data_IF_535153967496
#
_entry.id   IF_535153967496
#
_cell.length_a   1.000
_cell.length_b   1.000
_cell.length_c   1.000
_cell.angle_alpha   90.00
_cell.angle_beta   90.00
_cell.angle_gamma   90.00
#
_symmetry.space_group_name_H-M   'P 1'
#
loop_
_entity.id
_entity.type
_entity.pdbx_description
1 polymer ?
#
# COMPACT_ATOMS: atom_id res chain seq x y z
N UNK A 1 -4.78 13.56 0.34
CA UNK A 1 -5.97 12.74 -1.06
C UNK A 1 -4.45 12.45 -1.97
N UNK A 2 -4.40 10.83 -2.15
CA UNK A 2 -3.99 10.73 -2.90
C UNK A 2 -4.08 10.60 -4.35
N UNK A 3 -3.04 10.94 -5.13
CA UNK A 3 -2.88 11.00 -6.66
C UNK A 3 -2.24 9.97 -7.71
N UNK A 4 -2.36 9.66 -8.82
CA UNK A 4 -1.42 9.22 -9.89
C UNK A 4 0.11 10.24 -9.72
N UNK A 5 0.31 11.03 -10.00
CA UNK A 5 1.60 11.95 -10.00
C UNK A 5 2.02 11.37 -8.24
N UNK A 6 1.68 11.23 -7.31
CA UNK A 6 2.26 11.05 -5.88
C UNK A 6 2.91 10.55 -5.46
N UNK A 7 4.06 10.50 -4.65
CA UNK A 7 5.20 9.21 -4.48
C UNK A 7 4.67 8.65 -3.06
N UNK A 8 5.05 7.61 -2.92
CA UNK A 8 4.27 6.95 -1.56
C UNK A 8 5.37 6.19 -0.77
N UNK A 9 5.35 5.92 0.27
CA UNK A 9 6.18 4.67 0.75
C UNK A 9 5.19 3.72 2.10
N UNK A 10 5.46 3.09 2.50
CA UNK A 10 5.16 1.92 3.52
C UNK A 10 5.89 3.27 4.61
N UNK A 11 4.79 3.05 5.84
CA UNK A 11 5.42 3.75 7.23
C UNK A 11 6.46 3.25 7.91
N UNK A 12 7.82 3.80 7.72
CA UNK A 12 8.69 3.29 8.85
C UNK A 12 8.70 2.79 10.10
N UNK A 13 7.66 3.61 10.59
CA UNK A 13 7.56 3.39 12.34
C UNK A 13 6.54 2.15 12.26
N UNK A 14 6.30 1.36 11.51
CA UNK A 14 5.55 0.32 11.81
C UNK A 14 6.23 -0.86 11.84
N UNK A 15 6.04 -1.92 12.58
CA UNK A 15 6.33 -3.49 12.41
C UNK A 15 5.94 -4.45 11.66
N UNK A 16 6.30 -4.93 10.77
CA UNK A 16 5.33 -5.76 9.91
C UNK A 16 5.90 -6.95 10.44
N UNK A 17 4.79 -8.12 10.24
CA UNK A 17 5.75 -9.64 10.36
C UNK A 17 4.42 -10.52 9.90
N UNK A 18 4.60 -11.49 8.83
CA UNK A 18 4.00 -12.30 8.08
C UNK A 18 4.23 -13.54 8.60
N UNK A 19 3.26 -14.14 8.54
CA UNK A 19 2.28 -15.55 9.27
C UNK A 19 1.53 -15.76 8.65
N UNK A 20 1.45 -17.10 7.80
CA UNK A 20 0.59 -17.63 7.06
C UNK A 20 0.33 -16.86 5.68
N UNK A 21 1.39 -16.46 5.29
CA UNK A 21 0.81 -15.24 3.90
C UNK A 21 0.20 -14.12 3.91
N UNK A 22 -0.44 -14.05 5.79
CA UNK A 22 -0.81 -12.51 6.14
C UNK A 22 0.02 -11.98 6.41
N UNK A 23 -0.03 -10.42 6.11
CA UNK A 23 0.72 -9.68 6.63
C UNK A 23 0.23 -8.70 7.79
N UNK A 24 0.69 -8.90 9.06
CA UNK A 24 0.19 -8.20 10.12
C UNK A 24 1.49 -7.27 10.60
N UNK A 25 0.59 -5.93 10.84
CA UNK A 25 1.28 -4.69 10.55
C UNK A 25 1.13 -4.18 12.43
N UNK A 26 2.01 -3.62 13.24
CA UNK A 26 1.89 -3.12 14.40
C UNK A 26 2.43 -1.89 14.60
N UNK A 27 2.05 -1.07 15.14
CA UNK A 27 2.29 0.73 15.35
C UNK A 27 2.28 0.13 17.01
N UNK A 28 3.24 0.20 17.54
CA UNK A 28 3.86 0.21 18.41
C UNK A 28 3.79 1.16 19.66
N UNK A 29 3.42 2.33 18.79
CA UNK A 29 3.25 4.00 19.83
C UNK A 29 2.23 3.90 19.65
N UNK A 30 1.03 3.42 19.42
CA UNK A 30 -0.87 3.46 19.20
C UNK A 30 -0.55 2.25 19.91
N UNK A 31 -0.52 0.94 20.01
CA UNK A 31 -0.73 -0.04 20.08
C UNK A 31 -2.07 -1.04 19.07
N UNK A 32 -2.13 -0.13 18.06
CA UNK A 32 -2.61 -0.52 16.65
C UNK A 32 -2.25 -1.74 16.09
N UNK A 33 -3.08 -2.77 15.40
CA UNK A 33 -2.79 -3.62 15.00
C UNK A 33 -3.56 -4.03 13.63
N UNK A 34 -3.10 -4.21 12.68
CA UNK A 34 -3.56 -4.23 11.25
C UNK A 34 -3.54 -5.58 10.75
N UNK A 35 -4.35 -6.18 9.95
CA UNK A 35 -4.59 -7.26 8.74
C UNK A 35 -4.17 -7.08 7.57
N UNK A 36 -3.22 -7.18 6.61
CA UNK A 36 -3.30 -7.03 5.41
C UNK A 36 -3.57 -8.57 4.60
N UNK A 37 -4.97 -8.64 3.90
CA UNK A 37 -4.75 -9.28 3.13
C UNK A 37 -3.86 -9.49 1.93
N UNK A 38 -3.60 -10.74 1.29
CA UNK A 38 -2.25 -10.75 0.51
C UNK A 38 -2.00 -9.79 -0.45
N UNK A 39 -3.51 -9.10 -1.46
CA UNK A 39 -3.13 -7.75 -2.29
C UNK A 39 -2.75 -6.79 -1.46
N UNK A 40 -3.14 -6.54 -1.00
CA UNK A 40 -2.93 -5.30 0.16
C UNK A 40 -1.27 -5.34 0.57
N UNK A 41 -0.89 -6.60 1.03
CA UNK A 41 0.04 -7.39 1.49
C UNK A 41 1.48 -6.64 0.60
N UNK A 42 0.69 -7.19 -0.77
CA UNK A 42 1.75 -7.44 -1.78
C UNK A 42 1.75 -5.54 -2.62
N UNK A 43 0.63 -5.53 -2.33
CA UNK A 43 0.93 -3.36 -2.30
C UNK A 43 1.70 -2.74 -1.38
N UNK A 44 1.60 -3.00 -0.14
CA UNK A 44 2.50 -2.77 0.44
C UNK A 44 3.86 -3.03 0.61
N UNK A 45 4.43 -3.83 0.27
CA UNK A 45 5.92 -4.35 0.07
C UNK A 45 6.41 -3.81 -1.20
N UNK A 46 5.36 -3.44 -2.31
CA UNK A 46 6.26 -2.79 -3.21
C UNK A 46 6.52 -1.33 -2.59
N UNK A 47 5.85 -0.88 -1.51
CA UNK A 47 6.03 0.83 -1.38
C UNK A 47 6.97 0.55 -0.07
N UNK A 48 7.97 -0.80 0.71
CA UNK A 48 9.11 -0.65 1.36
C UNK A 48 10.28 0.22 0.62
N UNK A 49 10.05 0.57 -0.63
CA UNK A 49 10.86 1.75 -1.10
C UNK A 49 9.78 2.97 -1.63
N UNK A 50 9.88 4.25 -1.60
CA UNK A 50 9.46 4.90 -2.55
C UNK A 50 9.24 5.10 -3.51
N UNK A 51 7.71 5.19 -4.18
CA UNK A 51 7.51 5.12 -5.60
C UNK A 51 6.20 5.65 -5.90
N UNK A 52 6.37 6.08 -7.47
CA UNK A 52 5.32 6.63 -7.56
C UNK A 52 4.46 5.58 -8.11
N UNK A 53 3.10 6.71 -7.74
CA UNK A 53 1.36 5.79 -8.07
C UNK A 53 1.43 4.89 -9.12
N UNK A 54 1.61 5.87 -10.24
CA UNK A 54 1.11 5.37 -11.80
C UNK A 54 1.75 4.15 -12.23
N UNK A 55 3.87 4.17 -11.36
CA UNK A 55 4.46 2.86 -11.62
C UNK A 55 4.06 1.94 -11.26
N UNK A 56 3.55 1.76 -10.02
CA UNK A 56 2.55 1.20 -9.36
C UNK A 56 1.31 0.46 -9.78
N UNK A 57 0.41 1.57 -10.48
CA UNK A 57 -0.13 0.78 -10.87
C UNK A 57 0.06 -0.17 -12.68
N UNK A 58 1.03 0.24 -13.01
CA UNK A 58 1.63 0.16 -14.38
C UNK A 58 2.30 -1.50 -14.10
N UNK A 59 2.49 -1.60 -12.82
CA UNK A 59 3.16 -2.69 -12.55
C UNK A 59 2.22 -3.78 -11.61
N UNK A 60 1.14 -3.58 -11.23
CA UNK A 60 -0.28 -4.52 -10.79
C UNK A 60 -0.67 -4.57 -12.09
N UNK A 61 -1.25 -3.80 -13.18
CA UNK A 61 -1.56 -4.33 -14.80
C UNK A 61 -0.74 -4.95 -15.45
N UNK A 62 0.43 -5.14 -15.29
CA UNK A 62 1.10 -6.16 -15.91
C UNK A 62 0.47 -7.59 -15.18
N UNK A 63 -0.17 -7.60 -13.86
CA UNK A 63 0.45 -8.91 -12.83
C UNK A 63 -1.51 -9.46 -12.97
N UNK A 64 -2.03 -8.55 -12.98
CA UNK A 64 -3.63 -8.84 -12.78
C UNK A 64 -4.58 -8.53 -14.42
N UNK A 65 -5.13 -9.55 -14.51
CA UNK A 65 -6.33 -9.10 -15.49
C UNK A 65 -7.22 -8.46 -15.34
N UNK A 66 -6.80 -6.70 -15.77
CA UNK A 66 -8.03 -6.35 -15.37
C UNK A 66 -7.37 -4.44 -16.50
N UNK A 67 -8.43 -3.66 -16.42
CA UNK A 67 -8.83 -2.59 -17.05
C UNK A 67 -7.67 -1.28 -16.36
N UNK A 68 -6.84 -0.61 -16.95
CA UNK A 68 -6.11 0.54 -16.10
C UNK A 68 -6.54 1.22 -15.78
N UNK A 69 -8.11 1.89 -15.57
CA UNK A 69 -9.11 2.53 -15.10
C UNK A 69 -9.17 1.64 -13.82
N UNK A 70 -9.41 0.30 -13.98
CA UNK A 70 -9.85 -0.46 -12.61
C UNK A 70 -8.49 -0.34 -11.65
N UNK A 71 -7.88 -0.99 -11.79
CA UNK A 71 -6.51 -0.94 -11.29
C UNK A 71 -6.07 0.25 -10.71
N UNK A 72 -5.70 1.84 -11.48
CA UNK A 72 -6.06 3.23 -11.08
C UNK A 72 -6.89 3.30 -9.93
N UNK A 73 -8.12 3.00 -10.10
CA UNK A 73 -9.06 3.31 -8.97
C UNK A 73 -9.06 2.55 -7.99
N UNK A 74 -8.76 1.03 -8.20
CA UNK A 74 -8.68 0.19 -6.94
C UNK A 74 -7.55 0.45 -6.25
N UNK A 75 -6.07 0.90 -6.55
CA UNK A 75 -5.10 1.19 -6.08
C UNK A 75 -5.02 2.41 -5.59
N UNK A 76 -5.74 3.77 -5.47
CA UNK A 76 -6.36 4.96 -5.28
C UNK A 76 -6.83 5.04 -4.08
N UNK A 77 -7.90 3.74 -4.38
CA UNK A 77 -8.99 3.61 -2.49
C UNK A 77 -7.99 2.98 -1.76
N UNK A 78 -7.15 2.29 -2.06
CA UNK A 78 -6.53 1.37 -0.98
C UNK A 78 -5.15 2.38 -0.58
N UNK A 79 -4.84 3.00 -1.33
CA UNK A 79 -3.22 3.85 -0.57
C UNK A 79 -4.57 4.72 0.22
N UNK A 80 -5.57 5.41 -0.07
CA UNK A 80 -6.61 6.12 0.65
C UNK A 80 -6.66 5.64 2.06
N UNK A 81 -7.42 4.65 1.79
CA UNK A 81 -7.70 3.66 3.17
C UNK A 81 -5.93 3.54 4.27
N UNK A 82 -5.34 2.90 3.17
CA UNK A 82 -3.62 3.17 3.88
C UNK A 82 -3.35 4.46 4.69
N UNK A 83 -3.49 5.70 3.86
CA UNK A 83 -2.58 6.91 4.84
C UNK A 83 -3.94 7.11 5.48
N UNK A 84 -5.62 6.81 5.81
CA UNK A 84 -6.40 7.29 6.79
C UNK A 84 -6.17 6.24 7.90
N UNK A 85 -5.33 5.58 7.71
CA UNK A 85 -4.84 4.23 8.93
C UNK A 85 -3.23 4.68 8.96
N UNK A 86 -2.57 5.65 8.30
CA UNK A 86 -1.36 6.02 8.66
C UNK A 86 -0.29 4.85 8.35
N UNK A 87 -0.54 4.31 7.53
CA UNK A 87 0.10 2.70 6.77
C UNK A 87 0.91 3.10 5.90
N UNK A 88 0.85 4.35 5.47
CA UNK A 88 2.07 4.83 4.06
C UNK A 88 1.76 6.12 4.42
N UNK A 89 3.25 6.53 4.19
CA UNK A 89 3.46 8.22 3.81
C UNK A 89 2.97 8.99 2.63
N UNK A 90 3.23 9.82 2.00
CA UNK A 90 2.82 10.68 1.01
C UNK A 90 4.19 11.17 0.79
N UNK A 91 5.15 11.65 -0.30
CA UNK A 91 5.97 11.99 -0.67
C UNK A 91 5.35 13.72 -1.18
N UNK A 92 6.14 14.82 -0.75
CA UNK A 92 5.71 15.82 -1.62
C UNK A 92 7.14 16.41 -2.55
#
# INVERSE_FOLDING_TARGET
MIELSSVVSANPDLLATETDGELIMMDMEQGRYFNLNRISAEIWRELERPRNVTDLCRSLGERYDASAAEIERDVLDLLGQMEDQKLIRIHG
#
